data_IF_484849664789
#
_entry.id   IF_484849664789
#
_cell.length_a   1.000
_cell.length_b   1.000
_cell.length_c   1.000
_cell.angle_alpha   90.00
_cell.angle_beta   90.00
_cell.angle_gamma   90.00
#
_symmetry.space_group_name_H-M   'P 1'
#
loop_
_entity.id
_entity.type
_entity.pdbx_description
1 polymer ?
#
# COMPACT_ATOMS: atom_id res chain seq x y z
N UNK A 1 5.46 5.29 6.52
CA UNK A 1 6.95 6.09 6.98
C UNK A 1 8.19 5.31 5.81
N UNK A 2 7.66 4.01 5.89
CA UNK A 2 9.03 3.29 4.23
C UNK A 2 8.76 3.60 3.35
N UNK A 3 7.46 4.59 2.33
CA UNK A 3 7.58 5.02 0.95
C UNK A 3 7.85 6.19 1.22
N UNK A 4 7.37 7.30 2.13
CA UNK A 4 8.17 8.27 2.35
C UNK A 4 9.24 8.92 3.18
N UNK A 5 10.15 7.96 3.71
CA UNK A 5 11.33 7.73 3.77
C UNK A 5 12.44 7.41 2.78
N UNK A 6 11.51 6.66 1.02
CA UNK A 6 12.26 6.50 0.00
C UNK A 6 12.10 7.62 -0.50
N UNK A 7 10.92 8.13 -0.51
CA UNK A 7 10.68 9.56 -1.67
C UNK A 7 12.04 10.01 -0.89
N UNK A 8 11.77 10.69 0.68
CA UNK A 8 13.26 11.72 0.59
C UNK A 8 14.44 11.34 0.44
N UNK A 9 14.59 9.96 0.07
CA UNK A 9 15.99 9.58 -0.03
C UNK A 9 16.46 9.51 -1.79
N UNK A 10 15.63 10.29 -2.11
CA UNK A 10 15.12 9.84 -4.03
C UNK A 10 15.52 8.68 -4.42
N UNK A 11 15.07 7.62 -3.84
CA UNK A 11 14.91 6.09 -4.89
C UNK A 11 13.63 6.02 -5.63
N UNK A 12 13.76 6.66 -6.40
CA UNK A 12 12.88 6.59 -7.42
C UNK A 12 13.01 5.73 -8.61
N UNK A 13 11.64 5.13 -9.50
CA UNK A 13 11.65 4.06 -10.29
C UNK A 13 13.07 3.84 -11.39
N UNK A 14 13.37 5.23 -11.77
CA UNK A 14 14.49 5.93 -12.61
C UNK A 14 15.61 5.77 -12.13
N UNK A 15 16.25 5.44 -10.99
CA UNK A 15 17.52 5.36 -10.17
C UNK A 15 17.56 3.88 -9.80
N UNK A 16 19.50 3.81 -9.54
CA UNK A 16 19.73 2.62 -8.85
C UNK A 16 18.78 1.81 -7.64
N UNK A 17 18.72 1.01 -7.71
CA UNK A 17 18.50 -0.07 -6.20
C UNK A 17 19.38 0.93 -4.76
N UNK A 18 18.97 0.47 -4.10
CA UNK A 18 19.92 0.47 -2.84
C UNK A 18 19.17 -0.72 -2.19
N UNK A 19 20.89 -0.93 -1.40
CA UNK A 19 20.55 -2.14 -0.67
C UNK A 19 19.60 -1.77 0.70
N UNK A 20 18.63 -3.11 0.98
CA UNK A 20 17.16 -2.81 1.99
C UNK A 20 17.85 -2.58 3.14
N UNK A 21 18.69 -2.90 3.44
CA UNK A 21 19.34 -2.60 4.95
C UNK A 21 19.26 -1.30 4.78
N UNK A 22 19.68 -0.18 4.20
CA UNK A 22 19.71 1.28 4.06
C UNK A 22 18.40 1.68 4.70
N UNK A 23 17.57 1.63 3.56
CA UNK A 23 16.23 1.79 3.66
C UNK A 23 15.84 1.80 5.39
N UNK A 24 15.80 0.49 5.57
CA UNK A 24 15.52 -0.08 6.99
C UNK A 24 16.08 1.19 8.53
N UNK A 25 17.69 1.24 7.93
CA UNK A 25 18.25 1.93 9.01
C UNK A 25 17.90 3.52 8.76
N UNK A 26 17.50 4.00 7.87
CA UNK A 26 17.07 5.24 7.87
C UNK A 26 15.46 5.38 8.27
N UNK A 27 14.82 4.78 8.01
CA UNK A 27 13.55 4.43 8.63
C UNK A 27 13.57 4.27 10.39
N UNK A 28 14.45 3.39 10.49
CA UNK A 28 14.49 3.22 12.33
C UNK A 28 15.47 4.57 12.95
N UNK A 29 16.22 4.96 12.19
CA UNK A 29 17.04 6.16 12.95
C UNK A 29 16.07 7.54 12.84
N UNK A 30 15.29 7.63 12.02
CA UNK A 30 14.32 8.74 11.79
C UNK A 30 12.76 9.12 12.21
N UNK A 31 12.18 7.74 11.85
CA UNK A 31 11.28 8.08 11.90
C UNK A 31 10.45 6.80 12.61
N UNK A 32 11.16 6.00 12.88
CA UNK A 32 10.11 4.62 13.08
C UNK A 32 11.28 3.55 14.27
N UNK A 33 11.71 3.89 15.91
CA UNK A 33 12.60 3.64 16.76
C UNK A 33 11.64 2.34 17.24
N UNK A 34 12.06 1.25 16.11
CA UNK A 34 11.86 -0.31 17.24
C UNK A 34 12.37 -0.94 16.07
N UNK A 35 12.55 -2.26 16.82
CA UNK A 35 13.35 -3.15 15.93
C UNK A 35 13.26 -3.44 14.27
N UNK A 36 14.46 -3.52 13.51
CA UNK A 36 14.84 -3.87 12.64
C UNK A 36 13.55 -5.08 11.86
N UNK A 37 13.69 -5.81 11.98
CA UNK A 37 12.78 -6.87 11.68
C UNK A 37 11.25 -6.46 10.92
N UNK A 38 10.78 -5.97 11.96
CA UNK A 38 9.21 -4.97 11.49
C UNK A 38 9.92 -4.29 10.48
N UNK A 39 10.02 -3.54 10.72
CA UNK A 39 10.32 -2.88 9.18
C UNK A 39 10.69 -3.51 8.03
N UNK A 40 11.73 -4.38 8.06
CA UNK A 40 12.30 -5.12 7.24
C UNK A 40 11.10 -6.02 6.24
N UNK A 41 10.04 -6.60 7.14
CA UNK A 41 9.25 -7.31 7.18
C UNK A 41 8.29 -6.65 6.06
N UNK A 42 7.85 -5.41 6.50
CA UNK A 42 6.76 -4.23 6.05
C UNK A 42 7.47 -3.72 4.89
N UNK A 43 8.53 -3.59 4.59
CA UNK A 43 9.14 -3.18 3.55
C UNK A 43 9.15 -4.41 2.20
N UNK A 44 9.22 -5.72 2.85
CA UNK A 44 9.17 -7.22 1.53
C UNK A 44 7.88 -6.87 1.07
N UNK A 45 7.14 -7.06 2.31
CA UNK A 45 5.32 -7.37 1.54
C UNK A 45 5.12 -6.35 1.04
N UNK A 46 5.65 -5.05 0.63
CA UNK A 46 5.42 -3.84 -0.71
C UNK A 46 5.87 -4.25 -1.43
N UNK A 47 7.16 -5.02 -1.57
CA UNK A 47 7.23 -5.57 -2.98
C UNK A 47 6.77 -7.00 -3.34
N UNK A 48 6.23 -7.47 -2.21
CA UNK A 48 6.11 -9.24 -2.67
C UNK A 48 5.03 -8.83 -3.77
N UNK A 49 4.53 -9.76 -5.07
CA UNK A 49 3.19 -9.38 -5.85
C UNK A 49 2.64 -10.74 -6.03
N UNK A 50 2.49 -11.29 -5.00
CA UNK A 50 1.55 -12.19 -4.40
C UNK A 50 1.20 -11.66 -3.18
N UNK A 51 1.54 -10.58 -2.05
CA UNK A 51 0.80 -9.87 -1.12
C UNK A 51 0.05 -8.61 -1.55
N UNK A 52 0.44 -8.28 -2.37
CA UNK A 52 0.62 -6.46 -3.06
C UNK A 52 -0.69 -6.74 -4.59
N UNK A 53 -1.91 -6.47 -4.98
CA UNK A 53 -2.20 -6.44 -5.89
C UNK A 53 -1.84 -5.09 -6.72
N UNK A 54 -0.78 -4.26 -6.17
CA UNK A 54 -0.19 -3.10 -6.89
C UNK A 54 0.63 -3.00 -5.83
N UNK A 55 2.28 -3.90 -6.24
CA UNK A 55 3.16 -3.24 -5.35
C UNK A 55 3.65 -2.62 -5.12
N UNK A 56 4.54 -1.50 -4.28
CA UNK A 56 4.75 -0.29 -4.16
C UNK A 56 6.31 0.22 -4.02
N UNK A 57 7.06 -0.95 -3.74
CA UNK A 57 8.41 -1.12 -4.12
C UNK A 57 8.76 -1.88 -5.06
N UNK A 58 10.09 -1.47 -5.88
CA UNK A 58 10.64 -2.47 -6.97
C UNK A 58 11.79 -3.14 -6.15
N UNK A 59 11.71 -4.50 -5.88
CA UNK A 59 12.24 -5.11 -5.32
C UNK A 59 13.43 -5.85 -6.08
N UNK A 60 15.02 -5.87 -5.88
CA UNK A 60 15.97 -6.63 -6.23
C UNK A 60 16.42 -7.62 -5.59
N UNK A 61 16.18 -9.01 -5.91
CA UNK A 61 16.49 -10.27 -4.90
C UNK A 61 15.94 -11.33 -4.76
N UNK A 62 16.05 -11.92 -3.45
CA UNK A 62 14.89 -12.63 -3.29
C UNK A 62 13.90 -11.89 -1.42
N UNK A 63 12.91 -11.51 -2.47
CA UNK A 63 12.22 -11.13 -1.83
C UNK A 63 10.84 -11.98 -1.12
N UNK A 64 11.38 -13.55 -1.56
CA UNK A 64 10.56 -14.71 -1.04
C UNK A 64 9.67 -15.06 -1.96
N UNK A 65 8.61 -15.72 -1.26
CA UNK A 65 7.59 -16.82 -1.97
C UNK A 65 6.77 -16.88 -1.28
N UNK A 66 5.26 -17.79 -1.74
CA UNK A 66 4.26 -18.49 -0.74
C UNK A 66 4.98 -19.66 -0.11
N UNK A 67 6.00 -20.08 -0.02
CA UNK A 67 6.69 -21.46 0.66
C UNK A 67 7.92 -21.06 1.48
N UNK A 68 8.42 -20.15 0.68
CA UNK A 68 10.06 -19.90 1.39
C UNK A 68 10.39 -18.51 1.71
N UNK A 69 10.44 -17.52 2.81
CA UNK A 69 10.95 -16.53 3.40
C UNK A 69 12.08 -15.48 2.14
N UNK A 70 11.93 -14.56 2.33
CA UNK A 70 12.91 -13.42 1.75
C UNK A 70 14.18 -13.91 2.60
N UNK A 71 15.41 -13.00 1.38
CA UNK A 71 17.07 -13.31 1.98
C UNK A 71 16.98 -12.05 3.05
N UNK A 72 17.92 -11.98 4.04
CA UNK A 72 18.75 -10.88 5.04
C UNK A 72 18.58 -9.45 3.91
N UNK A 73 18.21 -8.50 4.45
CA UNK A 73 18.32 -6.98 4.40
C UNK A 73 19.59 -6.75 3.49
N UNK A 74 20.55 -7.24 3.80
CA UNK A 74 22.04 -7.08 3.44
C UNK A 74 22.17 -7.27 1.97
N UNK A 75 21.53 -8.35 1.68
CA UNK A 75 21.66 -9.17 0.66
C UNK A 75 20.40 -8.69 -0.78
N UNK A 76 19.06 -8.22 0.16
CA UNK A 76 18.19 -7.67 -1.26
C UNK A 76 18.37 -6.17 -1.01
N UNK A 77 17.71 -5.42 -2.24
CA UNK A 77 17.88 -4.02 -2.79
C UNK A 77 16.58 -3.52 -2.95
N UNK A 78 16.17 -2.22 -3.11
CA UNK A 78 15.23 -1.70 -3.24
C UNK A 78 15.25 -0.33 -3.70
N UNK A 79 13.97 0.09 -4.72
CA UNK A 79 13.39 1.25 -4.90
C UNK A 79 11.79 1.07 -5.04
N UNK A 80 11.16 2.69 -5.08
CA UNK A 80 9.72 2.77 -5.29
C UNK A 80 9.42 2.06 -6.70
N UNK A 81 8.08 1.26 -6.81
CA UNK A 81 7.85 0.93 -7.90
C UNK A 81 7.27 2.27 -8.21
N UNK A 82 6.64 2.63 -9.49
CA UNK A 82 5.80 3.24 -10.18
C UNK A 82 4.68 4.02 -9.92
N UNK A 83 4.10 3.27 -9.47
CA UNK A 83 2.59 3.53 -8.41
C UNK A 83 3.00 4.43 -7.38
N UNK A 84 4.16 4.30 -6.61
CA UNK A 84 4.26 5.03 -5.35
C UNK A 84 4.48 6.04 -5.33
N UNK A 85 5.31 6.51 -6.45
CA UNK A 85 5.19 7.74 -6.88
C UNK A 85 3.71 8.92 -6.85
N UNK A 86 2.67 8.36 -6.95
CA UNK A 86 1.63 8.82 -6.93
C UNK A 86 0.59 8.74 -5.90
N UNK A 87 1.24 8.26 -4.67
CA UNK A 87 0.72 7.65 -3.29
C UNK A 87 2.05 9.01 -2.82
N UNK A 88 2.82 9.38 -3.20
CA UNK A 88 3.70 10.48 -2.35
C UNK A 88 3.54 11.59 -3.24
N UNK A 89 2.70 11.84 -3.92
CA UNK A 89 2.59 13.23 -5.25
C UNK A 89 2.53 14.15 -4.39
N UNK A 90 2.60 15.39 -4.49
CA UNK A 90 2.17 16.61 -4.12
C UNK A 90 1.96 16.61 -2.59
N UNK A 91 3.15 16.13 -1.56
CA UNK A 91 3.33 16.13 -0.03
C UNK A 91 3.88 17.32 0.26
N UNK A 92 4.22 18.20 -1.27
CA UNK A 92 4.89 19.30 -0.70
C UNK A 92 4.06 20.92 -0.76
N UNK A 93 3.23 20.39 -1.47
CA UNK A 93 2.03 21.70 -2.09
C UNK A 93 0.95 21.68 -0.70
N UNK A 94 1.08 21.22 0.62
CA UNK A 94 0.06 21.05 2.14
C UNK A 94 -0.98 20.55 1.91
N UNK A 95 -1.09 19.16 1.41
CA UNK A 95 -2.43 18.26 1.00
C UNK A 95 -2.29 17.70 1.69
N UNK A 96 -1.61 17.44 2.75
CA UNK A 96 -2.24 16.67 4.42
C UNK A 96 -0.97 17.50 5.53
N UNK A 97 -1.85 16.74 6.72
CA UNK A 97 -0.97 17.19 8.00
C UNK A 97 0.20 16.55 8.25
N UNK A 98 1.28 17.19 8.81
CA UNK A 98 2.37 17.08 9.41
C UNK A 98 2.68 17.24 10.49
N UNK A 99 2.41 15.90 11.21
CA UNK A 99 3.27 15.76 12.65
C UNK A 99 4.79 15.80 12.71
N UNK A 100 5.39 16.05 14.08
CA UNK A 100 6.84 15.93 14.58
C UNK A 100 7.02 14.06 14.70
N UNK A 101 7.95 13.84 14.24
CA UNK A 101 8.65 12.71 14.31
C UNK A 101 9.34 12.49 15.66
N UNK A 102 9.49 10.85 16.22
CA UNK A 102 9.40 10.58 17.72
C UNK A 102 10.20 11.66 18.49
N UNK A 103 11.50 12.03 17.99
CA UNK A 103 12.32 12.94 18.91
C UNK A 103 11.90 14.09 18.35
N UNK A 104 11.07 14.93 18.06
CA UNK A 104 10.92 16.11 17.18
C UNK A 104 11.85 17.29 16.27
N UNK A 105 12.68 16.03 16.65
CA UNK A 105 14.18 16.66 14.92
C UNK A 105 13.63 17.01 13.53
N UNK A 106 12.23 15.61 12.94
CA UNK A 106 12.28 16.15 11.64
C UNK A 106 10.33 15.52 11.91
N UNK A 107 9.85 16.17 10.48
CA UNK A 107 8.18 16.30 10.53
C UNK A 107 8.42 15.02 9.28
N UNK A 108 6.79 14.03 10.09
CA UNK A 108 6.53 12.85 8.83
C UNK A 108 4.99 13.31 8.49
N UNK A 109 4.67 13.25 7.17
CA UNK A 109 2.99 12.89 7.18
C UNK A 109 2.10 12.22 7.33
N UNK A 110 1.10 12.54 8.29
CA UNK A 110 0.23 11.88 8.91
C UNK A 110 -1.03 10.64 8.27
N UNK A 111 -0.63 11.01 7.00
CA UNK A 111 -0.82 9.85 5.74
C UNK A 111 -0.17 10.51 4.35
N UNK A 112 -0.13 9.32 3.34
CA UNK A 112 0.39 9.91 2.15
C UNK A 112 -0.86 10.82 1.13
N UNK A 113 -1.00 11.88 0.66
CA UNK A 113 -2.16 12.09 -0.58
C UNK A 113 -2.71 11.19 -1.20
N UNK A 114 -2.04 9.95 -2.14
CA UNK A 114 -2.75 9.18 -2.49
C UNK A 114 -3.52 9.76 -3.75
N UNK A 115 -2.86 9.92 -4.90
CA UNK A 115 -3.24 10.22 -6.29
C UNK A 115 -4.05 9.08 -7.04
N UNK A 116 -4.05 7.79 -6.47
CA UNK A 116 -5.04 6.95 -6.91
C UNK A 116 -5.84 6.46 -5.17
N UNK A 117 -6.65 5.63 -5.87
CA UNK A 117 -7.95 5.15 -4.64
C UNK A 117 -7.05 3.73 -3.73
N UNK A 118 -5.68 3.90 -3.21
CA UNK A 118 -4.48 2.61 -2.71
C UNK A 118 -5.64 1.80 -1.73
N UNK A 119 -5.94 2.14 -1.36
CA UNK A 119 -6.68 1.56 0.06
C UNK A 119 -8.25 0.83 -0.42
N UNK A 120 -8.39 1.19 -1.54
CA UNK A 120 -9.56 0.05 -2.18
C UNK A 120 -8.35 -1.24 -2.77
N UNK A 121 -7.62 -0.58 -4.28
CA UNK A 121 -6.63 -1.61 -4.84
C UNK A 121 -5.82 -2.07 -3.69
N UNK A 122 -5.13 -2.19 -3.11
CA UNK A 122 -4.35 -3.18 -2.28
C UNK A 122 -5.08 -3.25 -1.03
N UNK A 123 -6.12 -3.10 -0.76
CA UNK A 123 -6.86 -3.43 0.69
C UNK A 123 -5.74 -2.68 1.96
N UNK A 124 -6.87 -3.42 2.65
CA UNK A 124 -5.73 -2.80 4.39
C UNK A 124 -6.22 -4.07 5.49
N UNK A 125 -5.37 -4.29 6.26
CA UNK A 125 -5.78 -5.22 7.09
C UNK A 125 -4.82 -4.93 8.34
N UNK A 126 -5.93 -5.10 9.73
CA UNK A 126 -5.15 -4.25 10.78
C UNK A 126 -5.80 -4.58 12.03
N UNK A 127 -5.33 -4.63 13.24
CA UNK A 127 -5.64 -5.34 14.63
C UNK A 127 -5.44 -4.05 16.02
N UNK A 128 -6.50 -3.58 15.75
CA UNK A 128 -6.64 -2.70 17.14
C UNK A 128 -7.47 -3.15 18.31
N UNK A 129 -7.14 -2.13 19.74
CA UNK A 129 -7.87 -2.76 20.45
C UNK A 129 -9.34 -2.30 20.42
N UNK A 130 -10.33 -3.04 20.56
CA UNK A 130 -11.83 -2.76 20.48
C UNK A 130 -12.29 -3.27 19.18
N UNK A 131 -11.27 -2.92 18.05
CA UNK A 131 -11.46 -3.32 16.30
C UNK A 131 -10.44 -3.70 15.60
N UNK A 132 -11.06 -4.63 14.75
CA UNK A 132 -10.31 -4.70 13.41
C UNK A 132 -10.81 -4.64 12.47
N UNK A 133 -9.99 -4.34 11.01
CA UNK A 133 -10.05 -4.32 9.83
C UNK A 133 -10.09 -5.17 8.52
N UNK A 134 -10.05 -5.68 7.76
CA UNK A 134 -9.51 -6.74 6.71
C UNK A 134 -10.34 -6.09 5.55
N UNK A 135 -9.90 -5.06 4.49
CA UNK A 135 -10.31 -4.89 3.28
C UNK A 135 -9.74 -5.55 2.87
N UNK A 136 -10.53 -6.06 1.36
CA UNK A 136 -9.47 -7.22 0.34
C UNK A 136 -9.16 -6.17 -0.83
N UNK A 137 -8.05 -7.04 -1.48
CA UNK A 137 -7.92 -5.65 -2.78
C UNK A 137 -8.40 -5.71 -3.98
N UNK A 138 -8.45 -5.01 -4.70
CA UNK A 138 -9.37 -4.23 -5.93
C UNK A 138 -8.60 -3.90 -7.15
N UNK A 139 -9.37 -4.28 -8.45
CA UNK A 139 -8.96 -4.04 -9.42
C UNK A 139 -8.51 -2.32 -9.87
N UNK A 140 -7.31 -1.92 -9.85
CA UNK A 140 -7.04 -0.76 -10.29
C UNK A 140 -7.98 0.28 -11.27
N UNK A 141 -7.86 -0.34 -11.89
CA UNK A 141 -9.20 -0.03 -13.50
C UNK A 141 -10.86 -0.40 -13.38
N UNK A 142 -11.14 -1.21 -12.03
CA UNK A 142 -12.47 -1.14 -11.59
C UNK A 142 -12.87 0.27 -10.82
N UNK A 143 -11.88 0.20 -9.90
CA UNK A 143 -12.02 1.46 -8.72
C UNK A 143 -11.95 2.56 -9.32
N UNK A 144 -11.55 2.92 -10.51
CA UNK A 144 -11.11 4.51 -10.79
C UNK A 144 -12.75 4.18 -12.06
N UNK A 145 -13.16 3.21 -12.61
CA UNK A 145 -14.29 3.48 -13.30
C UNK A 145 -15.51 3.77 -12.07
N UNK A 146 -15.65 2.98 -11.10
CA UNK A 146 -16.75 3.14 -10.35
C UNK A 146 -16.43 4.54 -9.50
N UNK A 147 -15.09 4.81 -9.47
CA UNK A 147 -14.88 6.58 -8.75
C UNK A 147 -15.47 7.66 -9.63
N UNK A 148 -15.21 7.82 -10.78
CA UNK A 148 -15.56 8.01 -12.24
C UNK A 148 -17.07 8.22 -12.32
N UNK A 149 -17.56 7.33 -12.14
CA UNK A 149 -19.12 7.34 -12.42
C UNK A 149 -19.91 8.09 -10.95
N UNK A 150 -19.10 7.64 -9.77
CA UNK A 150 -19.40 8.26 -8.63
C UNK A 150 -19.52 9.69 -8.75
N UNK A 151 -18.33 10.42 -9.47
CA UNK A 151 -18.23 11.96 -9.23
C UNK A 151 -19.20 12.40 -10.30
N UNK A 152 -19.95 11.67 -11.22
CA UNK A 152 -21.10 12.26 -12.21
C UNK A 152 -22.41 12.09 -11.76
N UNK A 153 -22.48 11.23 -10.80
CA UNK A 153 -23.43 10.34 -10.23
C UNK A 153 -23.67 10.20 -9.10
N UNK A 154 -23.71 11.35 -7.83
CA UNK A 154 -23.18 11.29 -6.17
C UNK A 154 -24.59 10.23 -5.89
N UNK A 155 -25.71 10.11 -6.29
CA UNK A 155 -26.68 9.15 -5.61
C UNK A 155 -26.67 7.94 -5.90
N UNK A 156 -25.46 7.75 -6.90
CA UNK A 156 -25.15 6.10 -7.11
C UNK A 156 -25.53 5.35 -5.96
N UNK A 157 -26.14 4.20 -6.23
CA UNK A 157 -26.66 2.97 -5.28
C UNK A 157 -25.00 1.85 -4.97
N UNK A 158 -25.49 1.02 -3.78
CA UNK A 158 -24.28 0.23 -4.38
C UNK A 158 -24.14 -0.80 -5.00
N UNK A 159 -25.23 -1.04 -5.90
CA UNK A 159 -25.68 -2.04 -6.69
C UNK A 159 -25.23 -1.19 -8.05
N UNK A 160 -25.57 0.02 -8.21
CA UNK A 160 -24.89 0.59 -9.46
C UNK A 160 -23.10 0.78 -9.34
N UNK A 161 -22.41 0.93 -8.14
CA UNK A 161 -21.13 0.99 -8.20
C UNK A 161 -20.51 -0.41 -8.37
N UNK A 162 -20.84 -1.77 -7.72
CA UNK A 162 -20.97 -2.70 -7.92
C UNK A 162 -20.71 -3.77 -9.48
N UNK A 163 -21.99 -2.62 -10.75
CA UNK A 163 -21.49 -3.05 -11.88
C UNK A 163 -20.11 -2.47 -12.40
N UNK A 164 -19.41 -1.89 -11.87
CA UNK A 164 -17.94 -1.44 -11.95
C UNK A 164 -17.19 -2.21 -11.49
N UNK A 165 -17.05 -2.53 -10.46
CA UNK A 165 -16.66 -3.46 -9.03
C UNK A 165 -17.36 -4.65 -8.60
N UNK A 166 -17.32 -5.91 -9.29
CA UNK A 166 -18.52 -6.81 -8.85
C UNK A 166 -17.68 -7.66 -7.64
N UNK A 167 -16.69 -7.53 -7.76
CA UNK A 167 -16.06 -8.47 -6.22
C UNK A 167 -14.69 -7.50 -6.29
N UNK A 168 -14.25 -8.60 -5.08
CA UNK A 168 -12.17 -8.31 -4.76
C UNK A 168 -11.78 -9.22 -5.80
N UNK A 169 -10.37 -8.49 -6.18
CA UNK A 169 -9.49 -9.33 -7.05
C UNK A 169 -8.33 -9.12 -6.41
N UNK A 170 -7.99 -10.66 -6.34
CA UNK A 170 -6.82 -10.97 -5.44
C UNK A 170 -5.54 -11.01 -5.83
N UNK A 171 -4.11 -11.07 -5.29
CA UNK A 171 -2.90 -10.81 -5.89
C UNK A 171 -2.59 -12.21 -6.68
N UNK A 172 -3.03 -13.29 -5.73
CA UNK A 172 -2.39 -14.82 -6.16
C UNK A 172 -3.63 -15.26 -7.15
N UNK A 173 -4.72 -14.30 -7.07
CA UNK A 173 -6.05 -14.87 -8.36
C UNK A 173 -6.95 -15.46 -7.71
N UNK A 174 -7.64 -16.33 -8.19
CA UNK A 174 -8.89 -16.62 -7.82
C UNK A 174 -10.00 -16.80 -8.57
N UNK A 175 -10.92 -17.93 -8.79
CA UNK A 175 -12.39 -17.67 -9.84
C UNK A 175 -13.43 -17.51 -8.54
N UNK A 176 -14.41 -16.34 -8.58
CA UNK A 176 -15.47 -15.88 -7.99
C UNK A 176 -16.31 -16.75 -8.01
N UNK A 177 -17.15 -17.67 -7.22
CA UNK A 177 -18.21 -18.74 -7.19
C UNK A 177 -19.80 -17.96 -6.53
N UNK A 178 -20.04 -17.71 -7.58
CA UNK A 178 -21.61 -16.67 -7.42
C UNK A 178 -21.22 -15.23 -6.82
N UNK A 179 -22.34 -14.54 -6.63
CA UNK A 179 -21.99 -12.83 -6.19
C UNK A 179 -22.71 -12.43 -4.74
N UNK A 180 -23.43 -13.75 -4.26
CA UNK A 180 -24.24 -13.14 -3.27
C UNK A 180 -23.51 -13.00 -1.74
N UNK A 181 -22.29 -13.49 -1.46
CA UNK A 181 -21.64 -13.30 -0.36
C UNK A 181 -20.98 -12.53 -0.70
N UNK A 182 -20.27 -11.75 -1.96
CA UNK A 182 -19.77 -10.46 -2.05
C UNK A 182 -20.33 -9.10 -1.86
N UNK A 183 -21.86 -9.69 -2.28
CA UNK A 183 -22.71 -8.30 -2.33
C UNK A 183 -23.05 -8.41 -0.72
N UNK A 184 -23.21 -9.54 0.01
CA UNK A 184 -23.55 -9.21 1.09
C UNK A 184 -22.53 -8.97 2.13
N UNK A 185 -21.28 -8.78 2.06
CA UNK A 185 -19.96 -8.40 2.53
C UNK A 185 -19.93 -6.60 2.26
N UNK A 186 -20.37 -6.26 1.07
CA UNK A 186 -20.02 -5.30 0.71
C UNK A 186 -21.40 -4.07 1.25
N UNK A 187 -22.35 -4.65 1.24
CA UNK A 187 -23.54 -3.87 2.07
C UNK A 187 -23.46 -3.89 3.53
N UNK A 188 -22.76 -5.12 4.21
CA UNK A 188 -22.80 -4.83 5.84
C UNK A 188 -21.28 -4.83 6.10
N UNK A 189 -20.20 -4.45 5.84
CA UNK A 189 -18.95 -4.72 6.07
C UNK A 189 -18.71 -6.02 6.60
N UNK A 190 -19.02 -7.19 6.47
CA UNK A 190 -18.98 -9.18 6.74
C UNK A 190 -18.84 -10.02 6.24
#
# INVERSE_FOLDING_TARGET
RILFQMDRMGLRPDRPHVKSSRVVGDVMGRLHPHGDTAIYEALVRLAQPFTMRLPLIDGHGNFGSLDDGPAAPRYTEARLAAPALALTADLDEDTVDFTPNYDYTLTEPEVLPAAFPNLLVNGAAGIAVGMATNMPPHNLVEVVAAARHLLTHPEASLEDLMAFVPGPDLPAGGIIVGLDGIREAYRTGR
#
